data_IF_725163955261
#
_entry.id   IF_725163955261
#
_cell.length_a   1.000
_cell.length_b   1.000
_cell.length_c   1.000
_cell.angle_alpha   90.00
_cell.angle_beta   90.00
_cell.angle_gamma   90.00
#
_symmetry.space_group_name_H-M   'P 1'
#
loop_
_entity.id
_entity.type
_entity.pdbx_description
1 polymer ?
#
# COMPACT_ATOMS: atom_id res chain seq x y z
N UNK A 1 52.55 29.77 -1.64
CA UNK A 1 51.82 29.11 -1.54
C UNK A 1 52.39 27.79 -1.09
N UNK A 2 53.45 27.86 0.18
CA UNK A 2 54.31 26.98 0.22
C UNK A 2 54.90 26.85 2.13
N UNK A 3 53.55 26.83 2.23
CA UNK A 3 53.61 26.78 3.77
C UNK A 3 53.53 25.53 4.53
N UNK A 4 53.13 24.26 4.06
CA UNK A 4 51.97 23.17 4.24
C UNK A 4 53.63 21.96 4.01
N UNK A 5 54.50 22.37 3.42
CA UNK A 5 56.27 21.15 3.52
C UNK A 5 57.16 21.27 4.81
N UNK A 6 56.43 21.80 6.05
CA UNK A 6 57.09 22.20 7.40
C UNK A 6 56.66 21.48 8.31
N UNK A 7 55.32 21.30 8.02
CA UNK A 7 54.66 20.66 9.37
C UNK A 7 54.95 19.23 9.96
N UNK A 8 55.83 18.87 10.59
CA UNK A 8 56.28 17.53 10.58
C UNK A 8 55.43 16.37 11.31
N UNK A 9 55.24 15.38 10.84
CA UNK A 9 54.44 14.01 10.40
C UNK A 9 53.93 13.79 11.87
N UNK A 10 54.50 14.18 13.33
CA UNK A 10 54.20 14.00 14.43
C UNK A 10 53.27 14.76 14.91
N UNK A 11 53.34 16.33 14.56
CA UNK A 11 52.61 17.22 15.04
C UNK A 11 51.03 17.40 14.28
N UNK A 12 51.25 16.61 13.40
CA UNK A 12 49.90 16.29 12.75
C UNK A 12 49.05 14.71 13.34
N UNK A 13 49.88 14.41 13.37
CA UNK A 13 49.62 12.31 14.64
C UNK A 13 49.23 13.11 16.08
N UNK A 14 49.73 13.68 16.29
CA UNK A 14 49.69 14.40 17.83
C UNK A 14 48.05 15.12 17.60
N UNK A 15 48.26 15.87 16.73
CA UNK A 15 46.42 16.53 16.69
C UNK A 15 45.64 15.81 16.38
N UNK A 16 45.49 14.51 15.66
CA UNK A 16 44.60 13.64 15.26
C UNK A 16 44.34 13.18 16.91
N UNK A 17 45.23 12.68 17.25
CA UNK A 17 45.16 12.21 18.41
C UNK A 17 44.55 12.76 19.80
N UNK A 18 44.88 14.10 19.37
CA UNK A 18 44.33 14.93 20.82
C UNK A 18 42.63 15.21 20.32
N UNK A 19 42.52 15.77 19.07
CA UNK A 19 41.01 15.50 18.45
C UNK A 19 40.37 14.10 19.26
N UNK A 20 40.78 12.89 18.68
CA UNK A 20 39.94 11.67 18.54
C UNK A 20 39.75 11.63 20.28
N UNK A 21 40.67 11.99 20.93
CA UNK A 21 40.75 11.74 22.63
C UNK A 21 39.78 13.04 23.39
N UNK A 22 39.61 14.18 22.79
CA UNK A 22 38.95 15.38 23.03
C UNK A 22 37.26 14.58 22.81
N UNK A 23 37.23 14.23 21.70
CA UNK A 23 35.99 13.30 21.20
C UNK A 23 35.61 12.46 21.78
N UNK A 24 36.38 11.46 22.54
CA UNK A 24 35.90 10.43 23.39
C UNK A 24 35.78 10.90 24.98
N UNK A 25 36.63 11.55 25.29
CA UNK A 25 36.48 12.07 26.50
C UNK A 25 35.08 13.45 26.72
N UNK A 26 34.73 14.23 25.94
CA UNK A 26 33.26 14.88 25.47
C UNK A 26 32.54 13.94 25.35
N UNK A 27 32.67 13.05 24.54
CA UNK A 27 31.38 11.71 24.51
C UNK A 27 31.57 11.13 25.61
N UNK A 28 31.72 10.53 26.61
CA UNK A 28 32.09 9.63 27.41
C UNK A 28 31.49 10.93 28.88
N UNK A 29 32.07 12.13 28.78
CA UNK A 29 31.22 13.15 29.83
C UNK A 29 30.02 13.48 29.56
N UNK A 30 29.33 13.84 28.63
CA UNK A 30 28.32 13.42 28.01
C UNK A 30 27.25 12.49 28.37
N UNK A 31 28.14 11.44 27.58
CA UNK A 31 26.98 9.75 27.78
C UNK A 31 27.14 9.95 29.65
N UNK A 32 27.77 9.64 30.13
CA UNK A 32 27.66 10.14 32.01
C UNK A 32 26.63 10.86 32.26
N UNK A 33 26.59 12.11 31.97
CA UNK A 33 25.80 13.24 32.36
C UNK A 33 24.18 12.65 31.48
N UNK A 34 24.21 12.31 30.62
CA UNK A 34 22.55 11.80 30.02
C UNK A 34 22.58 10.18 30.63
N UNK A 35 23.50 9.31 30.98
CA UNK A 35 22.95 8.33 31.61
C UNK A 35 22.83 8.26 33.48
N UNK A 36 23.35 9.37 33.91
CA UNK A 36 22.85 9.68 35.05
C UNK A 36 21.29 10.33 35.39
N UNK A 37 20.89 10.85 33.85
CA UNK A 37 19.34 11.64 34.06
C UNK A 37 18.11 10.35 33.68
N UNK A 38 19.11 9.53 32.66
CA UNK A 38 18.36 8.59 32.18
C UNK A 38 18.11 6.75 32.54
N UNK A 39 18.49 6.93 33.71
CA UNK A 39 18.11 5.59 34.81
C UNK A 39 16.61 5.14 34.96
N UNK A 40 15.87 5.76 34.44
CA UNK A 40 14.41 5.40 33.74
C UNK A 40 14.53 4.83 32.30
N UNK A 41 15.59 3.99 31.56
CA UNK A 41 15.77 3.75 30.43
C UNK A 41 15.23 1.82 30.23
N UNK A 42 14.60 1.79 31.13
CA UNK A 42 14.49 0.04 30.87
C UNK A 42 13.21 0.07 29.85
N UNK A 43 12.53 0.82 29.79
CA UNK A 43 10.86 0.78 29.23
C UNK A 43 11.00 1.42 28.28
N UNK A 44 12.40 2.63 27.95
CA UNK A 44 12.18 2.97 26.33
C UNK A 44 12.56 2.11 25.15
N UNK A 45 13.24 1.24 25.39
CA UNK A 45 13.19 0.47 23.89
C UNK A 45 12.00 -0.63 23.76
N UNK A 46 11.08 -0.48 24.40
CA UNK A 46 9.65 -1.62 24.11
C UNK A 46 9.06 -0.20 23.48
N UNK A 47 8.97 1.04 24.20
CA UNK A 47 7.86 1.88 23.76
C UNK A 47 8.46 1.93 22.45
N UNK A 48 9.53 2.43 21.71
CA UNK A 48 9.78 2.76 20.40
C UNK A 48 9.59 1.46 19.68
N UNK A 49 9.46 -0.08 20.24
CA UNK A 49 9.10 -0.86 18.69
C UNK A 49 7.82 -0.79 19.06
N UNK A 50 6.77 -0.85 20.31
CA UNK A 50 5.89 -0.69 19.95
C UNK A 50 4.95 0.43 18.87
N UNK A 51 5.44 1.37 19.07
CA UNK A 51 5.26 2.83 18.25
C UNK A 51 5.56 2.18 16.66
N UNK A 52 6.74 1.61 16.40
CA UNK A 52 7.55 1.20 15.07
C UNK A 52 6.30 0.19 14.49
N UNK A 53 5.93 -0.90 14.99
CA UNK A 53 4.96 -1.94 14.83
C UNK A 53 3.56 -1.34 14.85
N UNK A 54 2.73 -0.78 15.17
CA UNK A 54 1.79 0.27 15.30
C UNK A 54 1.74 1.20 14.13
N UNK A 55 2.88 1.83 13.79
CA UNK A 55 2.89 2.78 12.48
C UNK A 55 2.98 1.62 11.21
N UNK A 56 3.70 0.89 10.98
CA UNK A 56 4.25 0.24 10.28
C UNK A 56 2.50 -0.67 9.88
N UNK A 57 1.89 -0.89 11.24
CA UNK A 57 0.55 -1.51 10.60
C UNK A 57 -0.54 -0.74 9.98
N UNK A 58 -0.44 0.55 11.16
CA UNK A 58 -1.45 1.53 10.17
C UNK A 58 -1.31 1.93 8.62
N UNK A 59 0.28 1.99 8.24
CA UNK A 59 0.75 2.12 7.12
C UNK A 59 0.35 1.24 6.50
N UNK A 60 0.00 -0.54 6.46
CA UNK A 60 -0.30 -1.42 5.87
C UNK A 60 -1.40 -1.53 5.32
N UNK A 61 -2.28 -1.25 6.03
CA UNK A 61 -3.57 -1.13 6.43
C UNK A 61 -4.13 0.06 5.22
N UNK A 62 -3.55 0.88 5.55
CA UNK A 62 -3.68 2.01 4.35
C UNK A 62 -3.70 1.90 3.30
N UNK A 63 -2.19 0.94 2.51
CA UNK A 63 -2.09 0.65 1.67
C UNK A 63 -3.14 -0.68 0.87
N UNK A 64 -3.44 -1.09 2.29
CA UNK A 64 -4.40 -2.72 1.79
C UNK A 64 -5.59 -1.97 1.50
N UNK A 65 -6.25 -1.12 2.22
CA UNK A 65 -7.45 -0.11 1.65
C UNK A 65 -7.46 0.49 0.43
N UNK A 66 -6.59 1.71 0.25
CA UNK A 66 -6.49 2.12 -1.22
C UNK A 66 -6.43 0.62 -2.05
N UNK A 67 -5.97 -0.52 -2.39
CA UNK A 67 -5.38 -1.15 -3.04
C UNK A 67 -7.05 -2.09 -3.18
N UNK A 68 -7.81 -2.23 -2.28
CA UNK A 68 -8.50 -2.95 -2.07
C UNK A 68 -9.83 -2.18 -2.89
N UNK A 69 -9.75 -0.52 -2.19
CA UNK A 69 -10.84 0.46 -2.59
C UNK A 69 -10.59 0.50 -4.47
N UNK A 70 -9.13 0.75 -5.23
CA UNK A 70 -9.32 0.79 -6.41
C UNK A 70 -9.21 -0.16 -7.20
N UNK A 71 -9.41 -1.55 -7.03
CA UNK A 71 -9.76 -2.58 -7.53
C UNK A 71 -11.30 -2.71 -7.39
N UNK A 72 -12.01 -2.65 -6.41
CA UNK A 72 -13.16 -2.15 -6.31
C UNK A 72 -13.88 -1.32 -7.45
N UNK A 73 -13.45 -0.25 -7.65
CA UNK A 73 -13.46 0.93 -8.33
C UNK A 73 -13.61 0.52 -9.84
N UNK A 74 -12.80 -0.08 -9.95
CA UNK A 74 -12.11 -0.82 -11.68
C UNK A 74 -13.67 -1.20 -11.83
N UNK A 75 -13.60 -2.98 -11.11
CA UNK A 75 -15.20 -3.74 -11.47
C UNK A 75 -16.40 -3.10 -11.23
N UNK A 76 -16.51 -1.90 -10.62
CA UNK A 76 -17.90 -0.89 -10.92
C UNK A 76 -17.95 -0.55 -12.02
N UNK A 77 -16.89 0.54 -12.01
CA UNK A 77 -16.64 0.94 -13.22
C UNK A 77 -16.94 0.04 -14.96
N UNK A 78 -16.07 -0.82 -14.80
CA UNK A 78 -16.43 -1.89 -16.09
C UNK A 78 -17.90 -2.85 -16.13
N UNK A 79 -18.56 -2.44 -14.62
CA UNK A 79 -20.08 -3.43 -14.99
C UNK A 79 -20.58 -1.75 -15.13
N UNK A 80 -20.36 -0.67 -14.61
CA UNK A 80 -21.59 0.52 -15.41
C UNK A 80 -21.46 0.42 -16.87
N UNK A 81 -19.97 0.47 -17.55
CA UNK A 81 -19.53 0.60 -18.68
C UNK A 81 -20.30 -0.11 -19.50
N UNK A 82 -20.50 -1.26 -19.26
CA UNK A 82 -20.77 -2.45 -20.04
C UNK A 82 -22.60 -2.16 -19.52
N UNK A 83 -23.28 -2.17 -18.33
CA UNK A 83 -24.73 -1.74 -18.50
C UNK A 83 -25.01 -0.31 -19.10
N UNK A 84 -24.43 0.53 -19.37
CA UNK A 84 -23.79 1.48 -20.25
C UNK A 84 -24.40 1.20 -22.18
N UNK A 85 -23.67 0.36 -22.52
CA UNK A 85 -23.36 0.07 -23.73
C UNK A 85 -24.85 -0.76 -24.43
N UNK A 86 -25.47 -2.03 -23.63
CA UNK A 86 -26.27 -2.56 -23.56
C UNK A 86 -27.33 -1.33 -23.42
N UNK A 87 -27.32 -0.49 -22.64
CA UNK A 87 -28.39 0.59 -22.67
C UNK A 87 -28.33 1.48 -24.11
N UNK A 88 -27.44 1.75 -24.30
CA UNK A 88 -27.63 2.61 -25.60
C UNK A 88 -28.13 1.93 -26.69
N UNK A 89 -27.40 0.24 -26.40
CA UNK A 89 -27.04 -0.30 -28.01
C UNK A 89 -29.17 -0.52 -28.03
N UNK A 90 -29.85 -0.90 -26.56
CA UNK A 90 -31.29 -1.05 -26.24
C UNK A 90 -31.83 0.24 -26.86
N UNK A 91 -31.57 1.13 -26.96
CA UNK A 91 -32.16 2.13 -27.37
C UNK A 91 -32.02 2.55 -28.58
N UNK A 92 -30.62 2.62 -29.33
CA UNK A 92 -30.40 2.44 -30.93
C UNK A 92 -31.33 1.27 -31.23
N UNK A 93 -31.71 0.16 -30.92
CA UNK A 93 -32.64 -0.72 -31.41
C UNK A 93 -33.78 0.36 -32.09
N UNK A 94 -34.69 1.07 -31.41
CA UNK A 94 -35.19 2.26 -31.82
C UNK A 94 -35.58 2.21 -33.20
N UNK A 95 -34.70 2.47 -33.35
CA UNK A 95 -34.46 3.05 -35.33
C UNK A 95 -35.13 2.07 -36.44
N UNK A 96 -34.93 0.86 -36.02
CA UNK A 96 -35.39 -0.12 -36.37
C UNK A 96 -36.50 -0.15 -36.97
N UNK A 97 -36.71 -1.15 -38.34
CA UNK A 97 -38.25 -1.14 -38.33
C UNK A 97 -38.74 -2.28 -37.75
N UNK A 98 -39.39 -2.43 -37.82
CA UNK A 98 -40.52 -4.00 -37.62
C UNK A 98 -40.44 -4.31 -38.71
N UNK A 99 -40.18 -6.19 -38.00
CA UNK A 99 -40.31 -6.86 -37.02
C UNK A 99 -38.90 -7.07 -35.84
N UNK A 100 -37.64 -6.30 -36.84
CA UNK A 100 -36.22 -6.19 -36.06
C UNK A 100 -36.03 -5.78 -34.70
N UNK A 101 -36.60 -4.50 -34.93
CA UNK A 101 -36.64 -4.13 -33.36
C UNK A 101 -36.84 -4.66 -32.50
N UNK A 102 -38.57 -4.67 -32.21
CA UNK A 102 -38.65 -5.46 -30.83
C UNK A 102 -37.98 -6.97 -31.10
N UNK A 103 -37.18 -7.70 -32.04
CA UNK A 103 -36.13 -9.11 -31.61
C UNK A 103 -35.13 -8.82 -31.42
N UNK A 104 -34.39 -7.63 -31.29
CA UNK A 104 -33.25 -6.72 -30.87
C UNK A 104 -33.53 -6.97 -29.25
N UNK A 105 -34.79 -6.02 -28.87
CA UNK A 105 -34.64 -5.81 -28.02
C UNK A 105 -35.64 -6.68 -26.91
N UNK A 106 -36.08 -8.23 -27.28
CA UNK A 106 -36.02 -9.14 -26.62
C UNK A 106 -34.95 -10.32 -26.36
N UNK A 107 -34.20 -10.33 -27.39
CA UNK A 107 -32.34 -10.60 -27.31
C UNK A 107 -31.93 -10.08 -26.62
N UNK A 108 -31.78 -8.40 -26.41
CA UNK A 108 -30.64 -7.74 -25.22
C UNK A 108 -31.19 -8.10 -23.72
N UNK A 109 -32.78 -7.92 -23.93
CA UNK A 109 -33.17 -8.16 -22.25
C UNK A 109 -32.58 -9.73 -21.71
N UNK A 110 -33.43 -10.72 -22.61
CA UNK A 110 -32.74 -12.43 -22.51
C UNK A 110 -31.45 -12.26 -22.30
N UNK A 111 -30.38 -11.55 -23.13
CA UNK A 111 -29.18 -11.81 -22.90
C UNK A 111 -28.65 -11.41 -21.22
N UNK A 112 -29.10 -10.15 -20.46
CA UNK A 112 -29.08 -9.67 -19.71
C UNK A 112 -29.35 -10.55 -18.46
N UNK A 113 -31.20 -10.80 -18.35
CA UNK A 113 -31.07 -12.05 -17.51
C UNK A 113 -29.86 -13.04 -17.50
N UNK A 114 -29.84 -14.24 -18.70
CA UNK A 114 -28.89 -14.92 -18.42
C UNK A 114 -27.53 -14.62 -17.75
N UNK A 115 -26.92 -13.55 -18.11
CA UNK A 115 -25.94 -12.82 -17.48
C UNK A 115 -26.13 -12.62 -15.97
N UNK A 116 -27.01 -12.20 -15.39
CA UNK A 116 -27.55 -11.83 -14.03
C UNK A 116 -27.23 -12.91 -13.55
N UNK A 117 -28.29 -14.05 -13.42
CA UNK A 117 -28.46 -15.65 -13.70
C UNK A 117 -26.92 -16.11 -13.24
N UNK A 118 -26.26 -16.20 -14.22
CA UNK A 118 -25.03 -16.76 -14.42
C UNK A 118 -23.89 -16.69 -13.32
N UNK A 119 -24.20 -14.57 -12.71
CA UNK A 119 -23.90 -14.36 -11.77
C UNK A 119 -23.63 -14.49 -10.34
N UNK A 120 -25.34 -14.85 -9.95
CA UNK A 120 -25.98 -14.88 -9.30
C UNK A 120 -25.61 -16.85 -8.46
N UNK A 121 -25.55 -17.63 -9.80
CA UNK A 121 -25.27 -19.39 -9.61
C UNK A 121 -23.55 -19.21 -9.47
N UNK A 122 -23.03 -18.91 -10.14
CA UNK A 122 -21.27 -18.56 -9.47
C UNK A 122 -21.10 -18.06 -8.02
N UNK A 123 -22.06 -17.77 -7.50
CA UNK A 123 -22.07 -17.09 -5.53
C UNK A 123 -22.63 -18.65 -5.18
N UNK A 124 -23.02 -19.50 -5.76
CA UNK A 124 -23.86 -20.72 -5.12
C UNK A 124 -22.58 -21.54 -5.15
N UNK A 125 -22.04 -22.04 -6.08
CA UNK A 125 -21.24 -23.35 -7.01
C UNK A 125 -20.00 -23.25 -6.03
N UNK A 126 -19.47 -22.42 -5.37
CA UNK A 126 -18.48 -22.38 -4.02
C UNK A 126 -18.88 -23.17 -2.58
N UNK A 127 -19.78 -24.06 -2.80
CA UNK A 127 -19.85 -25.03 -1.80
C UNK A 127 -19.45 -26.41 -1.70
N UNK A 128 -18.48 -26.21 -0.78
CA UNK A 128 -17.60 -27.49 -1.19
C UNK A 128 -18.24 -28.73 -1.58
N UNK A 129 -18.48 -29.32 -2.96
CA UNK A 129 -18.85 -30.36 -3.22
C UNK A 129 -18.01 -31.75 -2.57
N UNK A 130 -18.89 -31.99 -1.64
CA UNK A 130 -18.05 -33.36 -0.22
C UNK A 130 -18.79 -34.67 -1.06
N UNK A 131 -17.74 -34.75 -2.21
CA UNK A 131 -17.19 -35.78 -2.87
C UNK A 131 -17.46 -36.79 -1.95
N UNK A 132 -18.49 -37.32 -1.40
CA UNK A 132 -19.00 -38.80 -0.81
C UNK A 132 -18.35 -39.78 -1.96
N UNK A 133 -17.57 -40.28 -1.58
CA UNK A 133 -17.36 -41.58 -2.33
C UNK A 133 -17.67 -43.22 -1.13
#
# INVERSE_FOLDING_TARGET
METIDYTPLWVFFIAVVLTALACTEGGYRLGDWRRKKLKHESDAPLATVVASTLGLLAFMLGFTFNVALSRFDERRIAVLDDANDIGTTYLRADFLEQPQREQIKKLLREYVQVRVNGIATGTESNSPVIRSE
#
